data_IF_931178558368
#
_entry.id   IF_931178558368
#
_cell.length_a   1.000
_cell.length_b   1.000
_cell.length_c   1.000
_cell.angle_alpha   90.00
_cell.angle_beta   90.00
_cell.angle_gamma   90.00
#
_symmetry.space_group_name_H-M   'P 1'
#
loop_
_entity.id
_entity.type
_entity.pdbx_description
1 polymer ?
#
# COMPACT_ATOMS: atom_id res chain seq x y z
N UNK A 1 -10.24 10.54 -12.23
CA UNK A 1 -9.51 9.55 -12.58
C UNK A 1 -9.58 8.66 -10.45
N UNK A 2 -9.35 7.38 -10.35
CA UNK A 2 -9.45 6.65 -9.37
C UNK A 2 -8.15 5.76 -9.57
N UNK A 3 -7.64 5.98 -8.50
CA UNK A 3 -6.30 4.95 -8.26
C UNK A 3 -6.80 3.99 -7.34
N UNK A 4 -6.91 2.72 -7.47
CA UNK A 4 -6.93 1.94 -6.21
C UNK A 4 -5.68 1.41 -5.74
N UNK A 5 -4.97 1.57 -4.37
CA UNK A 5 -3.38 1.74 -4.14
C UNK A 5 -3.52 0.37 -3.73
N UNK A 6 -4.37 -0.40 -3.33
CA UNK A 6 -4.28 -2.07 -2.78
C UNK A 6 -5.06 -2.76 -3.12
N UNK A 7 -4.40 -3.64 -3.57
CA UNK A 7 -5.48 -5.18 -4.34
C UNK A 7 -4.31 -6.28 -4.15
N UNK A 8 -4.79 -7.03 -3.62
CA UNK A 8 -3.63 -7.98 -3.52
C UNK A 8 -4.20 -8.94 -4.44
N UNK A 9 -3.09 -9.92 -5.07
CA UNK A 9 -3.52 -11.17 -6.14
C UNK A 9 -3.43 -12.43 -5.24
N UNK A 10 -3.77 -13.68 -6.10
CA UNK A 10 -3.89 -14.85 -5.15
C UNK A 10 -2.93 -15.80 -5.92
N UNK A 11 -2.45 -15.34 -7.03
CA UNK A 11 -1.77 -16.33 -8.31
C UNK A 11 -2.55 -17.09 -8.91
N UNK A 12 -3.88 -16.86 -9.45
CA UNK A 12 -4.75 -17.40 -10.00
C UNK A 12 -5.38 -16.17 -11.28
N UNK A 13 -5.44 -15.23 -10.93
CA UNK A 13 -5.91 -14.20 -11.80
C UNK A 13 -5.37 -14.70 -12.97
N UNK A 14 -6.50 -14.49 -14.17
CA UNK A 14 -6.48 -14.22 -15.98
C UNK A 14 -6.22 -12.50 -15.47
N UNK A 15 -5.62 -12.09 -16.16
CA UNK A 15 -5.63 -10.69 -16.57
C UNK A 15 -6.48 -9.49 -17.25
N UNK A 16 -7.38 -10.62 -18.30
CA UNK A 16 -8.64 -10.01 -18.57
C UNK A 16 -9.74 -9.85 -17.81
N UNK A 17 -9.99 -10.90 -17.08
CA UNK A 17 -11.20 -11.13 -15.63
C UNK A 17 -10.77 -9.48 -14.85
N UNK A 18 -9.32 -9.53 -14.43
CA UNK A 18 -8.44 -8.00 -13.79
C UNK A 18 -9.23 -6.77 -14.44
N UNK A 19 -8.61 -6.62 -15.64
CA UNK A 19 -9.05 -5.37 -15.96
C UNK A 19 -10.53 -5.05 -16.41
N UNK A 20 -11.69 -6.20 -16.80
CA UNK A 20 -12.79 -6.39 -16.56
C UNK A 20 -13.81 -5.94 -14.99
N UNK A 21 -13.19 -6.34 -14.16
CA UNK A 21 -13.44 -5.98 -12.77
C UNK A 21 -13.21 -4.60 -12.61
N UNK A 22 -11.90 -3.98 -12.93
CA UNK A 22 -11.52 -2.21 -12.79
C UNK A 22 -12.35 -1.66 -13.43
N UNK A 23 -13.21 -2.47 -14.74
CA UNK A 23 -13.73 -1.37 -15.73
C UNK A 23 -14.94 -1.00 -15.40
N UNK A 24 -15.94 -2.15 -14.76
CA UNK A 24 -16.71 -2.46 -14.41
C UNK A 24 -16.94 -1.00 -12.79
N UNK A 25 -15.57 -1.38 -11.84
CA UNK A 25 -16.04 -0.31 -10.91
C UNK A 25 -15.45 1.11 -11.50
N UNK A 26 -15.10 1.45 -12.49
CA UNK A 26 -14.43 2.71 -12.76
C UNK A 26 -13.09 2.86 -12.70
N UNK A 27 -12.43 2.11 -11.89
CA UNK A 27 -10.87 1.74 -11.49
C UNK A 27 -9.87 2.50 -12.91
N UNK A 28 -9.01 3.52 -12.95
CA UNK A 28 -8.32 3.90 -13.81
C UNK A 28 -6.96 3.52 -13.58
N UNK A 29 -6.48 2.96 -12.62
CA UNK A 29 -5.64 2.08 -12.26
C UNK A 29 -5.42 1.55 -11.34
N UNK A 30 -4.72 0.67 -11.00
CA UNK A 30 -4.60 -0.05 -9.42
C UNK A 30 -3.34 -0.60 -9.22
N UNK A 31 -2.72 -0.65 -8.04
CA UNK A 31 -1.91 -1.23 -7.36
C UNK A 31 -1.80 -2.78 -7.25
N UNK A 32 -1.39 -3.74 -7.88
CA UNK A 32 -1.03 -5.51 -7.36
C UNK A 32 -0.26 -5.45 -7.10
N UNK A 33 -0.86 -5.92 -5.74
CA UNK A 33 0.31 -6.83 -4.71
C UNK A 33 0.68 -8.65 -4.98
N UNK A 34 2.20 -8.76 -5.34
CA UNK A 34 2.77 -10.01 -5.72
C UNK A 34 1.84 -10.85 -4.42
N UNK A 35 1.51 -12.05 -4.90
CA UNK A 35 0.78 -13.04 -3.85
C UNK A 35 1.52 -13.57 -2.83
N UNK A 36 0.86 -13.43 -1.62
CA UNK A 36 1.78 -14.06 -0.20
C UNK A 36 0.83 -14.18 0.66
N UNK A 37 -0.77 -14.56 0.46
CA UNK A 37 -1.36 -15.01 1.71
C UNK A 37 -2.09 -16.17 1.15
N UNK A 38 -1.74 -16.53 0.24
CA UNK A 38 -2.94 -17.48 -0.60
C UNK A 38 -2.21 -18.46 -1.48
N UNK A 39 -2.64 -19.38 -1.85
CA UNK A 39 -2.31 -21.00 -1.81
C UNK A 39 -1.27 -21.46 -1.47
N UNK A 40 -0.16 -21.47 -2.42
CA UNK A 40 1.44 -22.00 -2.59
C UNK A 40 2.09 -20.98 -2.08
N UNK A 41 2.00 -19.62 -1.76
CA UNK A 41 2.56 -18.55 -1.42
C UNK A 41 2.89 -18.20 -0.16
N UNK A 42 4.20 -18.17 0.35
CA UNK A 42 4.28 -17.94 1.59
C UNK A 42 5.34 -16.47 2.35
N UNK A 43 4.99 -15.78 3.25
CA UNK A 43 5.88 -14.77 3.16
C UNK A 43 7.30 -15.58 4.18
N UNK A 44 7.41 -16.22 4.39
CA UNK A 44 8.68 -17.13 5.40
C UNK A 44 9.61 -18.33 4.52
N UNK A 45 9.16 -17.93 2.98
CA UNK A 45 10.02 -19.02 2.43
C UNK A 45 9.79 -18.31 0.81
N UNK A 46 11.70 -17.89 0.49
CA UNK A 46 11.75 -17.49 -0.55
C UNK A 46 11.77 -17.92 -1.88
N UNK A 47 11.82 -19.09 -1.85
CA UNK A 47 11.27 -19.79 -3.45
C UNK A 47 9.83 -19.38 -3.62
N UNK A 48 9.05 -19.74 -3.23
CA UNK A 48 7.50 -18.76 -3.09
C UNK A 48 7.41 -17.59 -3.23
N UNK A 49 8.19 -16.50 -2.59
CA UNK A 49 8.48 -14.94 -3.25
C UNK A 49 8.66 -14.48 -3.87
N UNK A 50 10.10 -15.48 -4.57
CA UNK A 50 10.49 -14.89 -6.36
C UNK A 50 9.55 -15.52 -7.44
N UNK A 51 8.60 -16.82 -6.54
CA UNK A 51 7.45 -17.05 -8.00
C UNK A 51 6.66 -16.31 -7.66
N UNK A 52 6.53 -15.33 -6.86
CA UNK A 52 4.75 -14.60 -6.46
C UNK A 52 5.52 -13.68 -7.33
N UNK A 53 6.68 -12.73 -7.27
CA UNK A 53 7.21 -11.57 -8.17
C UNK A 53 6.92 -12.00 -9.84
N UNK A 54 7.76 -13.08 -10.30
CA UNK A 54 7.73 -13.76 -10.89
C UNK A 54 6.24 -13.53 -11.94
N UNK A 55 5.19 -14.47 -11.16
CA UNK A 55 4.25 -14.43 -11.54
C UNK A 55 2.96 -13.03 -11.73
N UNK A 56 3.63 -12.42 -10.65
CA UNK A 56 2.84 -10.84 -11.03
C UNK A 56 3.33 -10.30 -12.50
N UNK A 57 4.86 -9.81 -12.32
CA UNK A 57 5.26 -9.78 -13.51
C UNK A 57 5.23 -10.27 -14.98
N UNK A 58 4.60 -11.23 -15.00
CA UNK A 58 3.93 -11.93 -16.50
C UNK A 58 2.34 -11.47 -16.44
N UNK A 59 2.17 -11.13 -15.17
CA UNK A 59 0.30 -11.23 -15.07
C UNK A 59 0.14 -9.55 -16.00
N UNK A 60 1.23 -8.66 -15.45
CA UNK A 60 1.13 -7.43 -15.67
C UNK A 60 1.60 -6.90 -17.18
N UNK A 61 2.40 -7.63 -17.55
CA UNK A 61 3.57 -7.58 -18.56
C UNK A 61 2.88 -6.62 -20.06
N UNK A 62 2.19 -6.98 -20.33
CA UNK A 62 1.29 -6.01 -21.01
C UNK A 62 0.27 -5.09 -21.10
N UNK A 63 0.16 -4.98 -19.87
CA UNK A 63 -0.98 -3.85 -19.38
C UNK A 63 -0.34 -2.65 -18.16
N UNK A 64 0.83 -2.67 -18.11
CA UNK A 64 1.92 -1.59 -17.41
C UNK A 64 1.54 -0.32 -17.00
N UNK A 65 0.19 0.04 -18.44
CA UNK A 65 -0.36 1.94 -18.41
C UNK A 65 -1.45 1.50 -17.67
N UNK A 66 -1.66 0.51 -17.15
CA UNK A 66 -3.08 0.09 -15.80
C UNK A 66 -2.69 -0.89 -14.76
N UNK A 67 -1.54 -1.42 -14.91
CA UNK A 67 -1.67 -2.33 -13.71
C UNK A 67 0.06 -2.07 -13.15
N UNK A 68 0.31 -1.35 -12.01
CA UNK A 68 1.18 -1.32 -11.27
C UNK A 68 1.72 -2.31 -10.47
N UNK A 69 2.84 -3.09 -10.24
CA UNK A 69 3.27 -4.62 -9.84
C UNK A 69 4.04 -3.79 -8.51
N UNK A 70 3.63 -4.18 -7.16
CA UNK A 70 4.01 -4.00 -5.95
C UNK A 70 4.93 -5.97 -5.34
N UNK A 71 6.17 -5.92 -5.65
CA UNK A 71 6.91 -6.88 -5.14
C UNK A 71 6.83 -7.43 -4.10
N UNK A 72 6.91 -8.60 -3.63
CA UNK A 72 7.16 -8.64 -2.05
C UNK A 72 8.32 -9.04 -2.05
N UNK A 73 8.85 -8.99 -0.43
CA UNK A 73 10.04 -9.81 -0.18
C UNK A 73 9.77 -9.92 1.50
N UNK A 74 10.88 -10.72 2.01
CA UNK A 74 10.66 -10.85 3.58
C UNK A 74 12.51 -10.26 3.68
N UNK A 75 12.61 -9.21 4.04
CA UNK A 75 14.26 -9.12 5.19
C UNK A 75 14.61 -9.61 5.83
N UNK A 76 13.98 -10.75 6.38
CA UNK A 76 14.64 -11.80 7.28
C UNK A 76 15.15 -12.89 6.58
N UNK A 77 15.02 -12.81 5.26
CA UNK A 77 15.17 -14.30 4.60
C UNK A 77 16.66 -13.62 3.69
N UNK A 78 17.39 -14.64 3.57
CA UNK A 78 18.91 -14.58 3.02
C UNK A 78 18.59 -13.75 1.42
N UNK A 79 19.72 -12.58 1.12
CA UNK A 79 19.62 -12.44 -0.23
C UNK A 79 18.27 -11.52 -0.56
N UNK A 80 17.74 -11.10 0.55
CA UNK A 80 15.99 -10.30 0.00
C UNK A 80 16.63 -9.30 -1.03
N UNK A 81 17.31 -8.02 -0.23
CA UNK A 81 18.25 -7.27 -1.60
C UNK A 81 17.93 -7.27 -2.53
N UNK A 82 18.71 -9.05 -2.94
CA UNK A 82 18.91 -9.35 -4.14
C UNK A 82 17.46 -9.66 -4.84
N UNK A 83 16.74 -10.15 -4.26
CA UNK A 83 15.37 -11.08 -5.32
C UNK A 83 14.23 -9.66 -5.06
N UNK A 84 14.48 -8.57 -4.54
CA UNK A 84 14.12 -7.03 -5.04
C UNK A 84 14.56 -6.93 -6.09
N UNK A 85 15.78 -6.64 -6.31
CA UNK A 85 16.49 -5.94 -7.33
C UNK A 85 16.15 -6.75 -8.69
N UNK A 86 15.82 -8.24 -8.82
CA UNK A 86 15.33 -9.15 -9.77
C UNK A 86 13.78 -8.80 -10.12
N UNK A 87 13.37 -8.26 -8.78
CA UNK A 87 11.84 -8.36 -8.96
C UNK A 87 11.47 -6.82 -9.67
N UNK A 88 12.25 -5.81 -9.58
CA UNK A 88 12.35 -4.41 -10.08
C UNK A 88 12.68 -4.76 -11.97
N UNK A 89 13.50 -5.50 -11.73
CA UNK A 89 14.27 -5.86 -12.93
C UNK A 89 12.93 -6.74 -13.74
N UNK A 90 12.34 -7.15 -13.38
CA UNK A 90 10.97 -7.80 -13.96
C UNK A 90 9.64 -6.82 -14.54
N UNK A 91 10.54 -5.54 -14.12
CA UNK A 91 9.24 -4.46 -14.04
C UNK A 91 8.58 -4.42 -13.00
N UNK A 92 8.32 -5.03 -12.28
CA UNK A 92 7.55 -4.92 -10.47
C UNK A 92 7.95 -3.05 -9.88
N UNK A 93 7.39 -2.10 -10.03
CA UNK A 93 7.88 -0.80 -9.81
C UNK A 93 7.42 -0.27 -8.18
N UNK A 94 7.20 -1.07 -7.47
CA UNK A 94 7.23 -0.86 -6.21
C UNK A 94 6.98 -2.46 -5.49
N UNK A 95 7.38 -1.63 -3.64
CA UNK A 95 7.35 -3.05 -2.84
C UNK A 95 6.30 -2.98 -1.86
N UNK A 96 5.86 -4.36 -1.31
CA UNK A 96 4.96 -4.48 -0.28
C UNK A 96 5.52 -4.96 0.75
N UNK A 97 5.60 -4.61 2.11
CA UNK A 97 6.42 -5.33 2.87
C UNK A 97 5.33 -5.55 4.04
N UNK A 98 5.66 -6.58 4.98
CA UNK A 98 4.64 -6.93 6.23
C UNK A 98 5.64 -7.29 7.29
N UNK A 99 5.76 -6.84 8.32
CA UNK A 99 6.30 -6.90 9.17
C UNK A 99 6.20 -8.26 10.21
N UNK A 100 6.03 -9.25 9.66
CA UNK A 100 6.47 -11.08 10.38
C UNK A 100 7.54 -11.42 10.68
N UNK A 101 7.67 -11.37 12.23
CA UNK A 101 9.38 -11.86 12.59
C UNK A 101 9.77 -10.86 12.74
N UNK A 102 10.01 -9.79 12.06
CA UNK A 102 10.76 -8.68 12.38
C UNK A 102 10.30 -7.40 12.44
N UNK A 103 11.20 -6.18 12.96
CA UNK A 103 10.40 -4.91 13.28
C UNK A 103 10.98 -3.78 11.87
N UNK A 104 10.50 -2.86 11.69
CA UNK A 104 10.64 -2.01 10.59
C UNK A 104 12.56 -1.63 11.32
N UNK A 105 12.54 -1.37 12.23
CA UNK A 105 13.86 -0.42 13.01
C UNK A 105 15.00 -1.56 13.06
N UNK A 106 14.92 -2.98 12.12
CA UNK A 106 15.74 -3.94 12.07
C UNK A 106 16.67 -3.94 10.95
N UNK A 107 18.01 -4.05 11.68
CA UNK A 107 19.10 -4.01 9.95
C UNK A 107 18.60 -5.04 9.40
N UNK A 108 18.12 -6.20 9.31
CA UNK A 108 17.62 -6.38 7.97
C UNK A 108 16.31 -5.68 7.15
N UNK A 109 15.42 -5.26 7.54
CA UNK A 109 14.36 -3.73 6.96
C UNK A 109 15.54 -2.61 6.52
N UNK A 110 16.54 -1.90 7.13
CA UNK A 110 17.16 -1.09 6.79
C UNK A 110 17.71 -1.38 5.09
N UNK A 111 18.37 -2.60 5.21
CA UNK A 111 19.33 -3.17 3.87
C UNK A 111 18.14 -3.22 2.61
N UNK A 112 16.84 -3.61 2.87
CA UNK A 112 15.79 -3.72 2.44
C UNK A 112 15.49 -1.39 1.62
N UNK A 113 15.86 -0.87 2.62
CA UNK A 113 15.22 0.39 2.61
C UNK A 113 16.29 0.85 1.57
N UNK A 114 17.56 0.95 1.98
CA UNK A 114 18.89 1.26 1.29
C UNK A 114 18.30 0.67 -0.27
N UNK A 115 17.98 -0.53 -0.78
CA UNK A 115 17.67 -1.48 -1.50
C UNK A 115 16.62 -0.76 -2.72
N UNK A 116 15.69 -0.03 -1.88
CA UNK A 116 14.37 0.55 -2.79
C UNK A 116 14.56 1.94 -2.51
N UNK A 117 15.10 2.57 -2.08
CA UNK A 117 15.88 3.55 -2.22
C UNK A 117 17.02 3.88 -3.35
N UNK A 118 17.95 2.90 -3.65
CA UNK A 118 18.55 3.18 -4.81
C UNK A 118 18.20 2.96 -6.29
N UNK A 119 16.96 2.15 -5.95
CA UNK A 119 16.03 1.82 -7.21
C UNK A 119 14.87 2.61 -7.40
N UNK A 120 14.73 3.84 -6.61
CA UNK A 120 13.53 4.78 -6.78
C UNK A 120 12.09 4.10 -6.43
N UNK A 121 12.16 2.92 -5.88
CA UNK A 121 10.33 2.29 -5.67
C UNK A 121 10.40 3.00 -4.95
N UNK A 122 8.66 2.79 -4.27
CA UNK A 122 7.88 2.82 -2.83
C UNK A 122 7.62 1.62 -2.43
N UNK A 123 7.31 2.14 -1.10
CA UNK A 123 6.94 1.16 -0.20
C UNK A 123 6.05 1.06 0.39
N UNK A 124 4.99 -0.11 0.38
CA UNK A 124 3.42 0.14 1.20
C UNK A 124 3.99 -0.80 2.19
N UNK A 125 3.49 -0.52 3.44
CA UNK A 125 3.40 -0.86 4.38
C UNK A 125 2.31 -1.82 4.98
N UNK A 126 2.61 -3.07 5.54
CA UNK A 126 0.94 -3.36 6.48
C UNK A 126 0.88 -2.86 7.83
N UNK A 127 0.11 -1.76 7.95
CA UNK A 127 0.56 -1.42 9.28
C UNK A 127 -1.15 -1.33 10.47
N UNK A 128 -0.88 -1.69 11.11
CA UNK A 128 -1.95 -2.23 12.67
C UNK A 128 -1.90 -3.59 13.03
N UNK A 129 -3.28 -4.09 13.28
CA UNK A 129 -3.61 -5.80 13.59
C UNK A 129 -3.09 -6.73 12.17
N UNK A 130 -2.38 -7.35 12.00
CA UNK A 130 -2.16 -8.23 10.86
C UNK A 130 -3.78 -9.34 11.32
N UNK A 131 -3.98 -9.85 9.61
CA UNK A 131 -4.84 -10.50 9.44
C UNK A 131 -4.54 -12.42 9.76
N UNK A 132 -2.86 -12.51 10.35
CA UNK A 132 -2.35 -13.59 10.54
C UNK A 132 -2.83 -13.73 12.27
N UNK A 133 -3.26 -12.74 12.97
CA UNK A 133 -3.27 -12.44 14.12
C UNK A 133 -2.06 -12.72 15.24
N UNK A 134 -0.80 -12.61 15.09
CA UNK A 134 0.50 -13.04 15.19
C UNK A 134 1.35 -12.06 15.28
N UNK A 135 1.54 -11.04 14.02
CA UNK A 135 2.32 -10.43 13.58
C UNK A 135 1.75 -8.87 14.24
N UNK A 136 1.04 -8.55 14.33
CA UNK A 136 0.29 -6.86 14.56
C UNK A 136 1.32 -6.37 15.50
N UNK A 137 1.90 -6.67 16.28
CA UNK A 137 3.26 -6.18 17.59
C UNK A 137 4.48 -5.76 16.54
N UNK A 138 4.63 -6.16 14.95
CA UNK A 138 5.97 -5.95 14.67
C UNK A 138 5.39 -4.09 14.03
N UNK A 139 3.61 -4.53 13.65
CA UNK A 139 3.29 -3.46 12.83
C UNK A 139 2.76 -1.73 13.18
N UNK A 140 2.80 -1.90 14.35
CA UNK A 140 2.90 -1.03 15.59
C UNK A 140 3.27 0.74 14.52
N UNK A 141 2.64 1.55 13.91
CA UNK A 141 3.01 2.76 12.76
C UNK A 141 4.15 3.59 13.66
N UNK A 142 4.38 3.83 15.22
CA UNK A 142 5.70 4.24 15.56
C UNK A 142 6.75 3.50 14.91
N UNK A 143 6.86 2.10 15.11
CA UNK A 143 8.22 1.75 14.68
C UNK A 143 8.80 2.06 12.97
N UNK A 144 7.50 2.41 12.28
CA UNK A 144 7.88 3.36 10.79
C UNK A 144 9.24 4.30 11.02
N UNK A 145 8.84 4.92 11.41
CA UNK A 145 9.93 6.23 11.98
C UNK A 145 11.81 5.63 11.16
N UNK A 146 11.55 4.44 11.64
CA UNK A 146 13.05 4.24 11.13
C UNK A 146 13.39 4.46 9.78
N UNK A 147 12.19 4.27 8.90
CA UNK A 147 12.31 5.09 7.68
C UNK A 147 12.64 6.46 7.19
N UNK A 148 12.89 7.48 8.16
CA UNK A 148 13.27 8.67 8.48
C UNK A 148 14.80 8.51 8.22
N UNK A 149 15.76 7.65 7.96
CA UNK A 149 16.95 7.59 7.72
C UNK A 149 17.36 7.48 6.34
N UNK A 150 15.95 7.27 6.32
CA UNK A 150 16.37 6.67 4.34
C UNK A 150 15.59 8.33 3.69
N UNK A 151 15.92 9.06 3.64
CA UNK A 151 15.14 10.67 3.44
C UNK A 151 14.35 10.40 1.94
N UNK A 152 15.26 10.06 1.09
CA UNK A 152 15.04 10.10 -0.22
C UNK A 152 13.49 8.48 -0.60
N UNK A 153 13.66 7.84 0.10
CA UNK A 153 12.68 6.87 0.47
C UNK A 153 10.65 7.45 0.50
N UNK A 154 10.01 6.70 -0.76
CA UNK A 154 8.49 7.08 0.34
C UNK A 154 7.66 6.20 0.19
N UNK A 155 6.73 6.40 0.85
CA UNK A 155 6.28 5.03 1.37
C UNK A 155 4.85 5.45 2.24
N UNK A 156 3.95 4.61 2.14
CA UNK A 156 2.62 4.47 2.60
C UNK A 156 2.16 2.99 3.51
N UNK A 157 1.65 3.90 4.85
CA UNK A 157 1.16 2.76 6.08
C UNK A 157 -0.18 2.60 5.39
N UNK A 158 -0.50 1.42 5.46
CA UNK A 158 -1.68 0.67 4.81
C UNK A 158 -2.59 1.18 6.25
N UNK A 159 -4.09 1.18 5.58
CA UNK A 159 -5.38 0.87 6.85
C UNK A 159 -5.29 1.91 7.75
N UNK A 160 -4.75 3.12 7.52
CA UNK A 160 -4.16 3.86 8.58
C UNK A 160 -3.94 3.50 10.11
N UNK A 161 -3.12 2.24 10.30
CA UNK A 161 -2.77 1.97 11.04
C UNK A 161 -3.34 1.07 12.11
N UNK A 162 -4.47 0.87 11.53
CA UNK A 162 -5.44 -0.01 13.17
C UNK A 162 -5.07 -0.77 13.77
N UNK A 163 -5.35 -0.74 15.07
CA UNK A 163 -5.85 0.28 15.76
C UNK A 163 -5.42 1.62 16.17
N UNK A 164 -4.25 1.58 16.24
CA UNK A 164 -2.97 2.41 16.37
C UNK A 164 -3.38 3.87 16.01
N UNK A 165 -4.40 4.26 14.86
CA UNK A 165 -4.16 5.03 13.92
C UNK A 165 -3.78 6.69 14.59
N UNK A 166 -4.19 6.77 15.95
CA UNK A 166 -3.47 8.28 16.51
C UNK A 166 -1.84 7.92 16.41
N UNK A 167 -1.15 6.57 16.36
CA UNK A 167 0.02 7.09 16.09
C UNK A 167 0.31 6.78 14.50
N UNK A 168 -0.48 6.39 14.00
CA UNK A 168 -0.53 6.49 12.19
C UNK A 168 -0.26 8.18 12.00
N UNK A 169 -1.25 9.02 12.14
CA UNK A 169 -1.61 10.63 12.55
C UNK A 169 -0.40 11.20 12.90
N UNK A 170 0.12 11.11 13.92
CA UNK A 170 1.62 11.44 14.87
C UNK A 170 2.61 10.90 13.85
N UNK A 171 3.30 9.95 13.18
CA UNK A 171 4.38 9.65 12.29
C UNK A 171 3.89 10.46 10.90
N UNK A 172 3.08 10.46 10.44
CA UNK A 172 3.06 11.18 9.08
C UNK A 172 3.05 12.99 9.13
N UNK A 173 2.20 12.99 10.26
CA UNK A 173 2.12 14.66 11.25
C UNK A 173 3.61 15.43 11.05
N UNK A 174 4.44 14.29 11.56
CA UNK A 174 6.04 14.78 11.55
C UNK A 174 6.24 15.87 10.49
N UNK A 175 6.21 15.25 9.45
CA UNK A 175 7.04 16.08 8.21
C UNK A 175 6.06 17.35 8.03
N UNK A 176 4.79 17.78 8.30
CA UNK A 176 3.85 18.45 7.89
C UNK A 176 4.13 19.66 9.33
N UNK A 177 4.82 19.41 10.63
CA UNK A 177 5.21 20.14 11.69
C UNK A 177 6.91 20.63 11.00
N UNK A 178 7.25 20.17 10.39
CA UNK A 178 8.60 20.25 10.15
C UNK A 178 8.66 21.86 8.78
N UNK A 179 7.78 21.56 8.21
CA UNK A 179 7.22 22.46 7.17
C UNK A 179 7.58 22.07 5.68
N UNK A 180 7.57 20.35 6.07
CA UNK A 180 7.41 19.39 4.65
C UNK A 180 5.81 20.12 4.00
N UNK A 181 5.87 19.73 2.84
CA UNK A 181 4.84 19.98 1.93
C UNK A 181 4.29 18.98 1.68
N UNK A 182 2.71 18.28 2.30
CA UNK A 182 2.31 16.94 2.02
C UNK A 182 2.69 16.18 0.53
N UNK A 183 2.96 16.89 -0.17
CA UNK A 183 3.33 16.07 -1.98
C UNK A 183 5.50 16.05 -1.68
N UNK A 184 5.38 16.29 -1.01
CA UNK A 184 7.01 16.01 -0.28
C UNK A 184 7.42 15.68 0.75
N UNK A 185 5.87 14.91 1.43
CA UNK A 185 6.31 14.32 2.47
C UNK A 185 6.65 12.76 2.73
N UNK A 186 7.26 11.81 3.35
CA UNK A 186 8.07 11.32 3.57
C UNK A 186 6.73 9.81 3.61
N UNK A 187 5.44 9.95 4.38
CA UNK A 187 4.80 9.18 4.60
C UNK A 187 3.72 9.39 3.74
N UNK A 188 2.83 8.51 3.18
CA UNK A 188 1.61 8.45 2.91
C UNK A 188 0.53 7.38 3.54
N UNK A 189 -0.45 7.67 3.75
CA UNK A 189 -1.46 6.51 4.62
C UNK A 189 -2.39 6.25 3.87
N UNK A 190 -2.86 4.74 3.53
CA UNK A 190 -3.96 4.60 2.93
C UNK A 190 -5.40 4.11 3.57
N UNK A 191 -6.34 4.56 3.18
CA UNK A 191 -7.67 4.43 3.95
C UNK A 191 -8.47 3.21 3.69
N UNK A 192 -7.81 2.67 3.01
CA UNK A 192 -8.31 0.98 2.81
C UNK A 192 -8.86 0.00 4.28
N UNK A 193 -9.68 -1.00 4.26
CA UNK A 193 -10.53 -1.20 5.34
C UNK A 193 -9.87 -2.11 6.85
N UNK A 194 -9.36 -1.12 7.54
CA UNK A 194 -8.67 -1.63 8.68
C UNK A 194 -9.79 -1.22 10.01
N UNK A 195 -9.97 -0.20 10.15
CA UNK A 195 -11.22 0.10 10.94
C UNK A 195 -12.64 -0.09 10.98
N UNK A 196 -13.06 -1.05 11.70
CA UNK A 196 -14.25 -1.59 11.51
C UNK A 196 -15.41 -0.50 11.39
N UNK A 197 -16.55 -0.83 10.88
CA UNK A 197 -17.84 0.42 9.99
C UNK A 197 -18.10 1.21 11.45
N UNK A 198 -17.86 1.02 12.71
CA UNK A 198 -18.44 1.72 13.60
C UNK A 198 -17.06 2.76 14.06
N UNK A 199 -16.04 2.73 13.62
CA UNK A 199 -14.95 3.78 13.89
C UNK A 199 -14.34 4.07 12.50
N UNK A 200 -14.66 3.78 11.68
CA UNK A 200 -14.34 4.39 10.13
C UNK A 200 -14.64 5.54 10.13
N UNK A 201 -15.71 6.56 10.91
CA UNK A 201 -15.72 7.70 10.27
C UNK A 201 -15.13 8.67 11.22
N UNK A 202 -15.12 8.22 12.69
CA UNK A 202 -14.07 8.87 13.51
C UNK A 202 -12.54 8.96 13.08
N UNK A 203 -11.99 7.84 12.43
CA UNK A 203 -10.77 7.69 12.02
C UNK A 203 -10.51 8.32 10.57
N UNK A 204 -11.20 7.87 10.06
CA UNK A 204 -10.89 8.71 8.86
C UNK A 204 -11.33 10.34 9.01
N UNK A 205 -12.24 10.97 9.71
CA UNK A 205 -12.05 12.51 10.04
C UNK A 205 -10.94 13.06 10.98
N UNK A 206 -10.43 12.17 11.83
CA UNK A 206 -8.88 12.80 12.53
C UNK A 206 -7.89 13.04 11.33
N UNK A 207 -7.61 11.24 10.63
CA UNK A 207 -6.39 11.65 9.34
C UNK A 207 -6.62 12.28 8.77
N UNK A 208 -7.74 12.48 7.96
CA UNK A 208 -8.12 14.03 7.58
C UNK A 208 -7.72 15.56 7.94
N UNK A 209 -7.81 15.50 9.51
CA UNK A 209 -7.68 16.69 10.42
C UNK A 209 -6.46 16.79 10.60
N UNK A 210 -5.89 15.86 10.56
CA UNK A 210 -4.04 16.04 11.12
C UNK A 210 -3.32 15.51 9.93
N UNK A 211 -3.78 14.75 9.11
CA UNK A 211 -2.72 14.50 7.84
C UNK A 211 -3.29 15.62 6.31
N UNK A 212 -4.03 16.22 6.69
CA UNK A 212 -4.47 16.63 4.95
C UNK A 212 -5.07 16.04 3.96
N UNK A 213 -6.07 15.63 2.74
CA UNK A 213 -6.11 15.20 2.05
C UNK A 213 -5.16 14.82 0.75
N UNK A 214 -3.92 15.12 0.98
CA UNK A 214 -2.79 15.18 -0.07
C UNK A 214 -1.84 13.72 0.86
N UNK A 215 -2.02 13.56 2.11
CA UNK A 215 -1.31 12.02 2.50
C UNK A 215 -2.12 11.06 2.62
N UNK A 216 -3.66 11.26 2.04
CA UNK A 216 -4.51 9.86 2.23
C UNK A 216 -4.90 9.61 0.74
N UNK A 217 -4.27 8.25 0.66
CA UNK A 217 -4.84 7.38 -0.59
C UNK A 217 -5.59 6.37 -0.62
N UNK A 218 -6.62 5.95 -1.48
CA UNK A 218 -7.91 5.05 -1.77
C UNK A 218 -6.75 3.73 -1.94
N UNK A 219 -7.16 2.79 -1.43
CA UNK A 219 -7.31 1.56 -1.68
C UNK A 219 -8.33 0.81 -1.43
N UNK A 220 -9.10 -0.25 -2.15
CA UNK A 220 -10.06 -1.41 -1.46
C UNK A 220 -9.81 -2.47 -1.02
N UNK A 221 -8.63 -2.89 -0.26
CA UNK A 221 -7.80 -4.36 0.45
C UNK A 221 -8.71 -5.15 -0.36
N UNK A 222 -9.03 -5.35 -1.51
CA UNK A 222 -9.79 -6.45 -2.32
C UNK A 222 -8.53 -7.65 -2.71
N UNK A 223 -8.80 -9.05 -2.50
CA UNK A 223 -8.26 -10.05 -2.89
C UNK A 223 -8.96 -10.47 -4.33
N UNK A 224 -8.11 -10.41 -5.33
CA UNK A 224 -8.23 -10.69 -6.45
C UNK A 224 -8.47 -12.81 -6.79
N UNK A 225 -8.88 -13.55 -7.58
CA UNK A 225 -10.31 -13.08 -8.36
C UNK A 225 -11.49 -12.10 -7.89
N UNK A 226 -11.86 -10.98 -7.93
CA UNK A 226 -13.11 -10.34 -7.37
C UNK A 226 -13.54 -9.59 -8.44
N UNK A 227 -15.33 -9.64 -8.32
CA UNK A 227 -16.07 -8.98 -9.11
C UNK A 227 -16.38 -7.28 -9.04
N UNK A 228 -16.53 -6.91 -9.85
CA UNK A 228 -16.27 -5.15 -10.09
C UNK A 228 -17.30 -4.44 -9.03
N UNK A 229 -18.52 -5.11 -8.88
CA UNK A 229 -19.17 -4.77 -7.69
C UNK A 229 -18.95 -4.78 -6.36
N UNK A 230 -17.60 -5.62 -6.57
CA UNK A 230 -17.10 -5.32 -4.74
C UNK A 230 -16.17 -4.11 -4.91
N UNK A 231 -15.18 -4.11 -5.34
CA UNK A 231 -14.55 -3.08 -5.97
C UNK A 231 -15.23 -1.68 -5.93
N UNK A 232 -16.47 -1.44 -6.44
CA UNK A 232 -17.53 -0.68 -6.68
C UNK A 232 -17.81 -0.27 -5.01
N UNK A 233 -18.07 -1.40 -4.51
CA UNK A 233 -18.99 -1.29 -2.80
C UNK A 233 -17.58 -0.51 -2.24
N UNK A 234 -16.09 -0.98 -2.29
CA UNK A 234 -15.03 -0.09 -1.39
C UNK A 234 -14.86 0.82 -2.06
N UNK A 235 -15.42 1.64 -2.75
CA UNK A 235 -15.16 2.77 -3.70
C UNK A 235 -16.52 3.62 -2.88
N UNK A 236 -17.74 2.94 -3.16
CA UNK A 236 -19.07 3.89 -2.31
C UNK A 236 -18.63 4.11 -0.72
N UNK A 237 -17.86 2.55 -0.29
CA UNK A 237 -18.18 3.30 1.40
C UNK A 237 -16.91 4.32 1.45
N UNK A 238 -15.96 4.42 0.87
CA UNK A 238 -14.68 5.56 1.55
C UNK A 238 -15.95 7.01 0.85
N UNK A 239 -16.45 6.95 -0.10
CA UNK A 239 -17.22 8.10 -0.88
C UNK A 239 -18.26 8.28 0.05
N UNK A 240 -18.88 7.75 0.54
CA UNK A 240 -20.17 8.18 1.38
C UNK A 240 -19.45 8.63 2.94
N UNK A 241 -18.12 7.77 3.61
CA UNK A 241 -17.84 8.50 4.51
C UNK A 241 -17.43 10.27 4.24
N UNK A 242 -16.29 10.23 3.26
CA UNK A 242 -16.28 11.39 2.54
C UNK A 242 -17.50 12.34 2.55
N UNK A 243 -18.73 12.10 1.71
CA UNK A 243 -19.85 12.89 1.87
C UNK A 243 -20.05 13.03 3.42
N UNK A 244 -20.39 12.74 4.50
CA UNK A 244 -20.56 12.68 5.88
C UNK A 244 -19.65 13.50 6.32
N UNK A 245 -18.74 13.74 5.72
CA UNK A 245 -17.53 14.32 6.44
C UNK A 245 -17.53 16.06 5.84
N UNK A 246 -17.89 16.25 4.85
CA UNK A 246 -18.69 17.51 3.77
C UNK A 246 -17.37 17.50 3.30
N UNK A 247 -16.64 16.52 2.90
CA UNK A 247 -15.10 16.96 2.11
C UNK A 247 -14.99 17.29 0.91
N UNK A 248 -14.98 18.68 0.36
CA UNK A 248 -15.03 19.04 -0.77
C UNK A 248 -14.19 18.51 -2.19
N UNK A 249 -14.80 18.72 -3.34
CA UNK A 249 -14.38 17.76 -4.21
C UNK A 249 -13.25 17.57 -4.68
N UNK A 250 -12.59 18.94 -4.58
CA UNK A 250 -10.65 18.46 -4.67
C UNK A 250 -10.26 17.31 -3.94
N UNK A 251 -10.32 17.53 -2.31
CA UNK A 251 -9.98 16.95 -1.21
C UNK A 251 -10.36 15.77 -1.50
N UNK A 252 -12.02 15.23 -2.20
CA UNK A 252 -12.53 13.89 -2.54
C UNK A 252 -11.44 13.23 -3.66
N UNK A 253 -10.91 14.02 -4.92
CA UNK A 253 -10.30 13.99 -5.83
C UNK A 253 -9.02 13.46 -5.81
N UNK A 254 -8.10 14.17 -4.63
CA UNK A 254 -7.19 13.71 -4.11
C UNK A 254 -7.18 12.49 -3.32
N UNK A 255 -7.78 12.16 -2.24
CA UNK A 255 -8.07 10.97 -1.77
C UNK A 255 -8.20 9.77 -2.45
N UNK A 256 -9.29 9.73 -3.69
CA UNK A 256 -9.72 8.87 -4.61
C UNK A 256 -8.37 8.51 -5.37
N UNK A 257 -7.38 9.56 -5.58
CA UNK A 257 -6.39 8.93 -6.49
C UNK A 257 -5.40 9.90 -7.28
N UNK A 258 -5.57 11.13 -6.62
CA UNK A 258 -4.25 12.37 -6.89
C UNK A 258 -3.47 12.14 -5.90
N UNK A 259 -3.52 11.08 -4.85
CA UNK A 259 -2.41 11.36 -3.53
C UNK A 259 -1.35 10.06 -4.07
N UNK A 260 -2.05 8.83 -4.30
CA UNK A 260 -1.23 7.74 -5.15
C UNK A 260 -0.89 8.14 -6.44
N UNK A 261 -1.18 9.16 -7.19
CA UNK A 261 -0.42 9.46 -8.58
C UNK A 261 0.64 10.53 -8.12
N UNK A 262 0.68 10.59 -6.96
CA UNK A 262 1.85 11.86 -7.17
C UNK A 262 2.86 11.20 -6.19
N UNK A 263 2.35 10.04 -5.39
CA UNK A 263 3.39 9.08 -4.66
C UNK A 263 4.28 8.55 -5.49
N UNK A 264 3.18 8.03 -6.57
CA UNK A 264 3.97 6.37 -7.54
C UNK A 264 4.70 7.49 -9.17
N UNK A 265 4.89 8.82 -8.75
CA UNK A 265 4.94 9.72 -9.62
C UNK A 265 4.47 9.62 -11.41
N UNK A 266 3.56 9.60 -11.13
CA UNK A 266 2.33 9.30 -12.44
C UNK A 266 1.40 10.42 -12.64
N UNK A 267 1.49 10.50 -14.00
CA UNK A 267 0.48 11.33 -14.16
C UNK A 267 -0.87 11.06 -14.55
#
# INVERSE_FOLDING_TARGET
MIIDAHIHCSGEEQVDDVLQALDAAAVDKAILLAPFLSGNYSLHDRTTLRSANQYLARLIAHHRDRLIGFAVVNPSLDNASEDLRQAHDLGLTGLKMVPAGWYPYDDCAHRIYEAASRLKIPILFHSGIFIDGKSGRFCRPAFYEAVRDHPDLRVTLAHLGWPWSDEANAVGLIDLINGVPPDNSQFRFDVSFGAPPVYRLEVLRKAIAVLTPELLQFGSDVFLPCSGELIKSRISDVSDLLERLDIDKRSRQRIMGGTAAAWLGIN
#
